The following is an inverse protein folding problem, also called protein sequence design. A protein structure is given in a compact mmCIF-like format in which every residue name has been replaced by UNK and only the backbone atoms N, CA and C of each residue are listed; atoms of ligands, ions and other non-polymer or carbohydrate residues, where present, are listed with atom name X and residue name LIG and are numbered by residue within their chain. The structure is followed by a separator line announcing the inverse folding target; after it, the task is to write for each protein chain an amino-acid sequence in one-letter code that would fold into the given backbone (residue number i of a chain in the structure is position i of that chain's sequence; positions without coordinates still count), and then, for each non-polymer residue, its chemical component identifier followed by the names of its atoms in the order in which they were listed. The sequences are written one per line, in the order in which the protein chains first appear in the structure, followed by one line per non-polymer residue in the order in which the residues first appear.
data_IF_214451020531
#
_entry.id   IF_214451020531
#
_cell.length_a   1.000
_cell.length_b   1.000
_cell.length_c   1.000
_cell.angle_alpha   90.00
_cell.angle_beta   90.00
_cell.angle_gamma   90.00
#
_symmetry.space_group_name_H-M   'P 1'
#
loop_
_entity.id
_entity.type
_entity.pdbx_description
1 polymer ?
#
# COMPACT_ATOMS: atom_id res chain seq x y z
N UNK A 1 12.72 -4.00 -10.55
CA UNK A 1 13.41 -5.33 -11.51
C UNK A 1 13.07 -6.24 -10.05
N UNK A 2 12.83 -7.67 -10.04
CA UNK A 2 12.46 -8.61 -9.49
C UNK A 2 13.73 -8.79 -9.36
N UNK A 3 14.21 -9.30 -7.43
CA UNK A 3 15.56 -9.63 -7.66
C UNK A 3 15.48 -11.17 -7.06
N UNK A 4 15.90 -11.90 -8.33
CA UNK A 4 15.06 -13.11 -8.16
C UNK A 4 16.03 -13.90 -7.11
N UNK A 5 17.54 -13.76 -6.82
CA UNK A 5 17.89 -14.19 -5.52
C UNK A 5 17.64 -14.13 -4.08
N UNK A 6 17.14 -12.87 -4.02
CA UNK A 6 16.51 -12.20 -2.81
C UNK A 6 15.31 -13.02 -2.26
N UNK A 7 14.13 -13.20 -3.57
CA UNK A 7 12.71 -14.09 -3.45
C UNK A 7 13.56 -15.11 -3.34
N UNK A 8 14.28 -16.18 -4.11
CA UNK A 8 14.87 -17.20 -3.79
C UNK A 8 15.15 -17.58 -2.09
N UNK A 9 15.93 -16.57 -1.29
CA UNK A 9 16.98 -16.93 -0.36
C UNK A 9 15.38 -16.49 0.86
N UNK A 10 14.42 -15.88 0.67
CA UNK A 10 13.54 -15.74 0.91
C UNK A 10 12.55 -16.95 1.36
N UNK A 11 12.15 -17.50 0.09
CA UNK A 11 11.44 -18.65 -0.08
C UNK A 11 12.12 -19.81 0.67
N UNK A 12 13.60 -20.11 0.82
CA UNK A 12 14.33 -20.98 1.69
C UNK A 12 14.07 -20.70 3.07
N UNK A 13 14.16 -19.92 3.92
CA UNK A 13 13.77 -19.18 4.94
C UNK A 13 12.68 -18.93 5.16
N UNK A 14 11.34 -18.87 4.81
CA UNK A 14 10.29 -18.67 5.53
C UNK A 14 9.39 -19.84 5.32
N UNK A 15 9.68 -19.88 3.77
CA UNK A 15 8.58 -20.94 3.23
C UNK A 15 8.71 -22.47 3.45
N UNK A 16 10.30 -23.03 3.59
CA UNK A 16 11.29 -24.27 3.43
C UNK A 16 11.37 -24.36 5.16
N UNK A 17 12.07 -23.57 5.46
CA UNK A 17 12.87 -23.47 6.62
C UNK A 17 11.60 -23.49 7.60
N UNK A 18 10.61 -22.65 7.47
CA UNK A 18 9.47 -22.04 8.50
C UNK A 18 10.15 -21.13 9.39
N UNK A 19 11.24 -20.35 9.39
CA UNK A 19 11.21 -19.59 9.88
C UNK A 19 10.60 -18.44 10.20
N UNK A 20 10.02 -17.56 11.97
CA UNK A 20 9.26 -16.50 11.56
C UNK A 20 9.22 -15.28 10.85
N UNK A 21 8.62 -15.14 10.08
CA UNK A 21 8.56 -13.41 9.42
C UNK A 21 9.09 -12.40 10.48
N UNK A 22 9.97 -11.59 9.96
CA UNK A 22 9.96 -9.98 10.32
C UNK A 22 8.54 -9.56 10.63
N UNK A 23 8.03 -9.42 12.25
CA UNK A 23 6.88 -8.18 12.89
C UNK A 23 6.98 -7.50 11.99
N UNK A 24 5.39 -7.07 11.43
CA UNK A 24 5.11 -5.83 10.73
C UNK A 24 4.93 -4.66 12.08
N UNK A 25 5.53 -3.27 11.44
CA UNK A 25 5.69 -2.31 12.24
C UNK A 25 4.30 -2.16 13.38
N UNK A 26 4.21 -1.99 14.33
CA UNK A 26 3.17 -1.47 14.96
C UNK A 26 2.47 -0.08 14.29
N UNK A 27 3.45 0.77 14.03
CA UNK A 27 3.18 1.91 13.48
C UNK A 27 1.87 2.16 12.00
N UNK A 28 2.57 0.82 11.13
CA UNK A 28 1.66 0.41 10.07
C UNK A 28 0.60 -0.06 10.46
N UNK A 29 0.04 -1.08 11.39
CA UNK A 29 -1.29 -1.58 11.90
C UNK A 29 -1.91 -0.91 12.30
N UNK A 30 -1.45 0.32 13.28
CA UNK A 30 -1.90 1.47 13.80
C UNK A 30 -3.22 1.90 12.53
N UNK A 31 -2.23 2.58 11.39
CA UNK A 31 -2.91 3.39 10.56
C UNK A 31 -2.92 2.59 9.17
N UNK A 32 -3.89 1.80 9.11
CA UNK A 32 -4.45 1.33 7.63
C UNK A 32 -5.55 2.20 7.09
N UNK A 33 -5.92 3.36 8.02
CA UNK A 33 -6.99 4.46 7.40
C UNK A 33 -6.35 5.82 6.92
N UNK A 34 -5.68 5.70 5.68
CA UNK A 34 -5.31 7.09 5.26
C UNK A 34 -6.24 8.08 4.86
N UNK A 35 -6.24 9.47 5.07
CA UNK A 35 -6.58 10.53 4.58
C UNK A 35 -6.03 10.90 3.57
N UNK A 36 -6.22 10.84 2.47
CA UNK A 36 -5.75 11.34 1.49
C UNK A 36 -6.22 12.55 0.90
N UNK A 37 -4.82 13.23 0.30
CA UNK A 37 -5.32 14.81 -0.51
C UNK A 37 -5.41 14.59 -1.72
N UNK A 38 -6.53 14.02 -3.38
CA UNK A 38 -6.05 13.76 -4.64
C UNK A 38 -6.17 15.24 -5.14
N UNK A 39 -5.04 14.65 -5.73
CA UNK A 39 -4.17 15.80 -7.00
C UNK A 39 -4.49 15.23 -8.14
N UNK A 40 -5.29 15.89 -9.06
CA UNK A 40 -5.35 15.55 -10.42
C UNK A 40 -4.43 16.24 -11.24
N UNK A 41 -3.49 15.99 -11.83
CA UNK A 41 -2.76 16.92 -13.13
C UNK A 41 -2.69 16.25 -14.42
N UNK A 42 -3.97 17.02 -14.79
CA UNK A 42 -4.53 17.27 -16.34
C UNK A 42 -4.53 15.60 -16.88
N UNK A 43 -3.77 15.81 -18.12
CA UNK A 43 -3.66 14.93 -19.02
C UNK A 43 -2.05 13.91 -18.54
N UNK A 44 -1.70 14.12 -17.13
CA UNK A 44 -0.51 13.29 -16.84
C UNK A 44 -0.74 12.42 -15.34
N UNK A 45 -1.99 11.95 -14.88
CA UNK A 45 -2.71 11.39 -14.11
C UNK A 45 -3.21 11.97 -12.83
N UNK A 46 -2.52 11.14 -11.72
CA UNK A 46 -3.39 11.32 -10.52
C UNK A 46 -2.08 11.05 -9.42
N UNK A 47 -1.69 12.03 -8.63
CA UNK A 47 -1.45 12.07 -7.78
C UNK A 47 -1.89 12.34 -6.48
N UNK A 48 -1.56 11.60 -4.82
CA UNK A 48 -2.25 11.95 -4.00
C UNK A 48 -0.88 12.23 -2.73
N UNK A 49 -1.07 12.88 -1.48
CA UNK A 49 -0.49 12.81 -0.50
C UNK A 49 -1.19 12.95 0.94
N UNK A 50 -0.42 12.11 1.67
CA UNK A 50 -1.35 11.71 3.20
C UNK A 50 -1.77 12.99 3.50
N UNK A 51 -2.45 13.13 4.27
CA UNK A 51 -2.84 14.82 5.64
C UNK A 51 -1.44 14.34 6.47
N UNK A 52 -1.84 12.65 7.31
CA UNK A 52 -1.61 12.88 8.78
C UNK A 52 0.38 11.94 8.34
N UNK A 53 0.60 11.93 7.11
CA UNK A 53 2.46 11.09 6.99
C UNK A 53 2.79 12.09 6.13
N UNK A 54 3.68 12.83 6.24
CA UNK A 54 4.25 14.23 5.77
C UNK A 54 4.87 13.30 4.75
N UNK A 55 5.51 13.59 3.55
CA UNK A 55 6.43 12.77 2.51
C UNK A 55 5.92 11.64 2.14
N UNK A 56 4.51 10.59 2.38
CA UNK A 56 3.70 9.66 1.93
C UNK A 56 3.44 10.70 0.71
N UNK A 57 3.83 10.17 -0.34
CA UNK A 57 3.11 10.47 -2.07
C UNK A 57 3.20 9.26 -2.69
N UNK A 58 2.09 9.68 -3.51
CA UNK A 58 2.09 8.45 -4.56
C UNK A 58 1.34 9.17 -5.63
N UNK A 59 1.63 8.51 -7.07
CA UNK A 59 1.21 9.06 -8.33
C UNK A 59 1.13 7.39 -8.86
N UNK A 60 -0.01 7.62 -10.12
CA UNK A 60 -0.48 6.95 -10.92
C UNK A 60 -1.25 7.04 -12.14
N UNK A 61 -0.82 6.49 -13.49
CA UNK A 61 -1.81 7.10 -14.51
C UNK A 61 -3.10 6.48 -14.02
N UNK A 62 -3.62 5.79 -13.47
CA UNK A 62 -5.09 5.69 -13.28
C UNK A 62 -5.38 4.97 -11.92
N UNK A 63 -6.68 4.57 -11.40
CA UNK A 63 -6.85 4.50 -9.74
C UNK A 63 -6.24 2.98 -9.37
N UNK A 64 -6.09 2.57 -10.54
CA UNK A 64 -5.86 1.03 -9.57
C UNK A 64 -3.84 1.37 -9.35
N UNK A 65 -3.33 1.48 -10.42
CA UNK A 65 -2.23 1.91 -10.49
C UNK A 65 -1.62 3.13 -9.30
N UNK A 66 -2.32 3.78 -8.59
CA UNK A 66 -1.80 4.95 -7.67
C UNK A 66 -2.91 3.69 -6.40
N UNK A 67 -3.78 3.57 -6.42
CA UNK A 67 -3.71 2.55 -5.12
C UNK A 67 -2.69 1.91 -4.97
N UNK A 68 -2.27 1.00 -5.98
CA UNK A 68 -0.75 -0.21 -5.52
C UNK A 68 0.43 0.83 -5.69
N UNK A 69 0.31 1.98 -6.15
CA UNK A 69 1.76 2.91 -5.58
C UNK A 69 1.20 3.63 -4.43
N UNK A 70 0.56 3.84 -3.79
CA UNK A 70 -0.43 3.84 -2.28
C UNK A 70 0.40 3.34 -1.20
N UNK A 71 0.16 1.64 -1.49
CA UNK A 71 -0.11 0.84 -0.89
C UNK A 71 1.83 0.84 -0.59
N UNK A 72 2.45 0.69 -1.65
CA UNK A 72 4.20 -0.01 -1.49
C UNK A 72 4.52 1.57 -1.01
N UNK A 73 4.03 2.76 -1.07
CA UNK A 73 4.54 3.82 -0.57
C UNK A 73 4.53 3.91 1.02
N UNK A 74 2.95 3.47 1.31
CA UNK A 74 2.77 2.72 3.21
C UNK A 74 4.04 1.96 3.67
N UNK A 75 4.06 1.30 2.73
CA UNK A 75 4.86 -0.12 2.99
C UNK A 75 6.58 0.27 3.20
N UNK A 76 6.89 1.28 2.58
CA UNK A 76 8.26 1.99 2.43
C UNK A 76 8.40 2.89 3.08
N UNK A 77 7.45 3.49 4.12
CA UNK A 77 7.01 4.60 4.78
C UNK A 77 7.04 4.21 6.30
N UNK A 78 6.67 3.33 6.42
CA UNK A 78 7.10 2.57 7.48
C UNK A 78 8.12 1.73 8.27
N UNK A 79 9.06 1.23 7.17
CA UNK A 79 10.11 0.56 7.12
C UNK A 79 9.65 -1.39 7.43
N UNK A 80 8.42 -0.97 6.17
CA UNK A 80 7.89 -2.91 6.43
C UNK A 80 9.13 -3.40 5.88
N UNK A 81 9.41 -4.68 6.52
CA UNK A 81 10.11 -5.24 5.85
C UNK A 81 10.05 -6.34 4.51
N UNK A 82 10.98 -6.22 3.90
CA UNK A 82 10.25 -6.90 2.01
C UNK A 82 10.05 -8.25 2.49
N UNK A 83 10.49 -9.18 3.07
CA UNK A 83 9.80 -10.67 2.94
C UNK A 83 8.83 -10.69 3.52
N UNK A 84 8.09 -9.40 4.52
CA UNK A 84 6.96 -9.29 4.68
C UNK A 84 5.92 -8.89 4.10
N UNK A 85 6.21 -7.51 3.16
CA UNK A 85 5.86 -6.52 2.30
C UNK A 85 5.15 -7.73 1.19
N UNK A 86 6.12 -8.92 0.91
CA UNK A 86 5.51 -9.69 -0.11
C UNK A 86 4.51 -10.68 0.29
N UNK A 87 4.42 -10.75 2.02
CA UNK A 87 3.19 -11.27 1.79
C UNK A 87 1.80 -10.73 2.86
N UNK A 88 2.35 -9.43 2.93
CA UNK A 88 0.69 -9.13 3.47
C UNK A 88 -0.23 -8.39 2.64
N UNK A 89 -1.72 -8.63 2.74
CA UNK A 89 -2.51 -8.06 1.80
C UNK A 89 -2.67 -7.12 2.11
N UNK A 90 -2.96 -6.10 1.09
CA UNK A 90 -3.61 -4.68 1.09
C UNK A 90 -4.93 -4.64 1.55
N UNK A 91 -5.13 -4.12 2.55
CA UNK A 91 -6.06 -3.78 3.23
C UNK A 91 -6.14 -2.08 3.86
N UNK A 92 -5.61 -1.93 3.17
CA UNK A 92 -5.91 0.02 3.54
C UNK A 92 -6.80 0.45 3.31
N UNK A 93 -7.72 1.28 3.88
CA UNK A 93 -8.84 1.82 3.03
C UNK A 93 -8.59 3.41 3.08
N UNK A 94 -8.77 4.20 1.85
CA UNK A 94 -7.82 5.31 1.30
C UNK A 94 -9.50 6.55 1.58
N UNK A 95 -8.78 6.99 2.38
CA UNK A 95 -10.21 8.31 2.48
C UNK A 95 -9.93 9.14 1.53
N UNK A 96 -10.09 9.86 0.75
CA UNK A 96 -10.09 10.94 0.21
C UNK A 96 -10.82 12.42 0.12
N UNK A 97 -10.64 13.47 0.27
CA UNK A 97 -10.95 14.66 0.98
C UNK A 97 -12.16 15.17 0.48
N UNK A 98 -13.05 14.55 -0.84
CA UNK A 98 -14.40 14.53 -1.50
C UNK A 98 -15.11 13.90 -1.04
N UNK A 99 -14.60 12.98 -0.06
CA UNK A 99 -15.90 11.93 0.94
C UNK A 99 -15.31 10.66 0.12
N UNK A 100 -14.74 10.70 -0.91
CA UNK A 100 -14.85 8.87 -1.48
C UNK A 100 -13.97 8.04 -0.81
N UNK A 101 -14.53 6.77 -1.40
CA UNK A 101 -13.14 5.93 -0.02
C UNK A 101 -13.08 4.84 -1.52
N UNK A 102 -11.58 4.19 -1.00
CA UNK A 102 -11.37 2.85 -2.06
C UNK A 102 -10.79 2.39 -1.03
N UNK A 103 -11.61 0.56 -0.97
CA UNK A 103 -11.77 -0.20 -0.03
C UNK A 103 -10.23 -1.01 -0.69
N UNK A 104 -10.35 -2.09 -0.43
CA UNK A 104 -9.07 -3.17 -1.00
C UNK A 104 -9.31 -4.22 -1.35
N UNK A 105 -8.78 -4.62 -2.57
CA UNK A 105 -9.63 -5.70 -3.49
C UNK A 105 -9.79 -7.00 -3.16
N UNK A 106 -9.35 -7.12 -2.00
CA UNK A 106 -9.99 -8.53 -1.21
C UNK A 106 -10.97 -8.74 -0.68
N UNK A 107 -11.68 -7.21 -0.60
CA UNK A 107 -13.39 -7.25 0.28
C UNK A 107 -13.93 -7.59 -1.20
N UNK A 108 -14.84 -8.35 -1.31
CA UNK A 108 -15.78 -8.85 -2.86
C UNK A 108 -16.23 -7.89 -3.71
N UNK A 109 -16.10 -6.17 -3.35
CA UNK A 109 -16.27 -5.26 -4.49
C UNK A 109 -15.44 -4.30 -4.11
N UNK A 110 -14.22 -3.98 -4.89
CA UNK A 110 -14.05 -2.91 -5.04
C UNK A 110 -14.52 -2.04 -5.87
N UNK A 111 -15.85 -1.29 -4.50
CA UNK A 111 -16.85 -0.45 -5.16
C UNK A 111 -16.40 0.93 -4.55
N UNK A 112 -16.30 2.08 -5.54
CA UNK A 112 -15.99 3.43 -5.34
C UNK A 112 -17.64 3.56 -4.68
N UNK A 113 -17.38 3.36 -3.44
CA UNK A 113 -18.70 4.35 -2.61
C UNK A 113 -18.60 5.42 -2.05
N UNK A 114 -19.55 6.09 -3.08
CA UNK A 114 -20.31 7.36 -2.64
C UNK A 114 -20.90 7.82 -1.40
N UNK A 115 -20.49 8.77 -0.42
CA UNK A 115 -21.50 8.86 0.36
C UNK A 115 -22.35 9.93 -0.27
#
# INVERSE_FOLDING_TARGET
MKNKVLDLIDVLKYDYLHLPLPPVPEEFQKNLNLKLKLYKEGSHGYWLEAVDFPGLVASGSNLAELRSATFDAMLTYFDVPRSTALRISDTVVLNFDDGRQVLPSNSMEAMVVTA
#
